data_IF_836679930112
#
_entry.id   IF_836679930112
#
_cell.length_a   1.000
_cell.length_b   1.000
_cell.length_c   1.000
_cell.angle_alpha   90.00
_cell.angle_beta   90.00
_cell.angle_gamma   90.00
#
_symmetry.space_group_name_H-M   'P 1'
#
loop_
_entity.id
_entity.type
_entity.pdbx_description
1 polymer ?
#
# COMPACT_ATOMS: atom_id res chain seq x y z
N UNK A 1 67.78 44.29 24.70
CA UNK A 1 67.11 44.35 23.20
C UNK A 1 65.68 42.96 23.54
N UNK A 2 64.94 43.21 24.34
CA UNK A 2 63.76 42.46 24.66
C UNK A 2 62.91 42.22 23.67
N UNK A 3 62.24 41.00 23.36
CA UNK A 3 61.72 40.82 22.44
C UNK A 3 60.36 40.13 22.59
N UNK A 4 59.00 41.07 22.77
CA UNK A 4 57.82 40.43 23.54
C UNK A 4 57.08 39.36 22.47
N UNK A 5 56.76 38.35 22.75
CA UNK A 5 55.82 36.98 22.26
C UNK A 5 54.53 37.45 22.67
N UNK A 6 54.03 37.55 21.84
CA UNK A 6 52.30 38.08 21.65
C UNK A 6 51.65 36.71 21.75
N UNK A 7 51.34 35.91 22.47
CA UNK A 7 50.48 35.00 22.54
C UNK A 7 48.97 35.37 21.94
N UNK A 8 48.17 34.97 20.93
CA UNK A 8 47.41 34.97 20.33
C UNK A 8 46.16 33.94 21.04
N UNK A 9 45.52 34.46 22.02
CA UNK A 9 44.92 33.01 22.50
C UNK A 9 43.32 32.93 21.40
N UNK A 10 43.64 32.03 20.42
CA UNK A 10 42.30 31.64 19.32
C UNK A 10 41.58 30.88 19.97
N UNK A 11 39.65 31.78 20.12
CA UNK A 11 38.96 31.40 21.12
C UNK A 11 37.96 30.53 20.09
N UNK A 12 38.44 28.84 20.24
CA UNK A 12 37.65 28.03 19.30
C UNK A 12 35.76 28.31 19.95
N UNK A 13 34.64 29.10 19.18
CA UNK A 13 33.54 28.64 19.72
C UNK A 13 33.50 27.10 19.05
N UNK A 14 33.09 26.39 20.13
CA UNK A 14 32.03 25.02 19.44
C UNK A 14 30.61 25.76 19.53
N UNK A 15 30.25 25.27 18.77
CA UNK A 15 28.87 25.92 17.88
C UNK A 15 28.07 24.25 18.29
N UNK A 16 27.30 23.52 19.61
CA UNK A 16 26.98 22.57 20.29
C UNK A 16 25.45 22.76 19.02
N UNK A 17 25.59 22.26 17.68
CA UNK A 17 24.75 22.15 16.98
C UNK A 17 23.18 21.04 17.73
N UNK A 18 23.03 21.40 18.77
CA UNK A 18 21.84 20.86 19.42
C UNK A 18 20.59 20.55 18.21
N UNK A 19 20.59 19.12 17.97
CA UNK A 19 19.60 18.76 16.82
C UNK A 19 18.35 18.73 17.67
N UNK A 20 17.38 19.77 17.10
CA UNK A 20 16.09 20.01 17.35
C UNK A 20 15.38 18.52 16.61
N UNK A 21 15.93 17.61 17.61
CA UNK A 21 14.60 16.20 16.87
C UNK A 21 14.36 15.95 18.04
N UNK A 22 12.93 15.94 18.02
CA UNK A 22 11.82 15.60 19.14
C UNK A 22 10.82 16.07 19.62
N UNK A 23 9.34 16.57 18.45
CA UNK A 23 8.19 17.12 18.39
C UNK A 23 7.60 15.99 19.52
N UNK A 24 7.39 16.54 20.54
CA UNK A 24 6.66 15.48 21.69
C UNK A 24 5.37 15.10 21.42
N UNK A 25 5.53 13.44 21.11
CA UNK A 25 4.52 12.75 20.52
C UNK A 25 3.66 12.60 21.90
N UNK A 26 4.36 13.04 23.16
CA UNK A 26 3.30 12.88 24.45
C UNK A 26 1.78 13.41 24.17
N UNK A 27 1.08 12.63 23.76
CA UNK A 27 -0.37 12.75 23.53
C UNK A 27 -1.27 12.63 22.27
N UNK A 28 -0.41 11.90 21.26
CA UNK A 28 -1.15 11.38 20.31
C UNK A 28 -1.95 10.45 20.23
N UNK A 29 -2.96 9.92 20.13
CA UNK A 29 -3.48 8.88 20.02
C UNK A 29 -3.63 7.86 18.30
N UNK A 30 -3.75 6.50 18.59
CA UNK A 30 -4.15 5.76 17.69
C UNK A 30 -5.41 6.40 16.65
N UNK A 31 -6.32 6.41 17.36
CA UNK A 31 -8.02 7.03 17.21
C UNK A 31 -7.67 8.54 16.09
N UNK A 32 -6.64 9.43 16.92
CA UNK A 32 -6.41 10.85 16.42
C UNK A 32 -5.47 10.45 14.97
N UNK A 33 -4.77 9.85 15.32
CA UNK A 33 -4.17 9.46 14.10
C UNK A 33 -4.64 8.74 12.66
N UNK A 34 -5.76 8.26 12.92
CA UNK A 34 -6.66 7.37 12.18
C UNK A 34 -7.36 8.76 11.61
N UNK A 35 -8.24 9.15 12.29
CA UNK A 35 -8.99 10.43 12.31
C UNK A 35 -8.52 11.26 11.02
N UNK A 36 -6.61 11.45 11.36
CA UNK A 36 -6.21 12.95 10.62
C UNK A 36 -6.08 11.73 9.13
N UNK A 37 -5.33 10.59 9.60
CA UNK A 37 -5.18 10.41 8.00
C UNK A 37 -6.78 9.22 6.83
N UNK A 38 -7.96 9.16 7.48
CA UNK A 38 -9.29 9.48 7.31
C UNK A 38 -9.80 11.09 6.08
N UNK A 39 -8.77 11.86 7.19
CA UNK A 39 -9.39 13.46 6.56
C UNK A 39 -8.11 13.66 5.53
N UNK A 40 -6.88 13.57 5.44
CA UNK A 40 -6.02 13.16 4.49
C UNK A 40 -6.71 12.94 3.17
N UNK A 41 -7.10 11.44 3.39
CA UNK A 41 -7.48 10.69 1.92
C UNK A 41 -8.98 11.63 1.38
N UNK A 42 -9.43 12.45 1.91
CA UNK A 42 -10.39 13.57 1.44
C UNK A 42 -11.78 12.84 2.20
N UNK A 43 -11.73 12.60 3.50
CA UNK A 43 -12.64 11.78 4.11
C UNK A 43 -13.73 11.48 3.88
N UNK A 44 -14.24 10.47 5.62
CA UNK A 44 -14.95 9.73 5.29
C UNK A 44 -16.17 9.61 4.10
N UNK A 45 -17.04 10.50 3.67
CA UNK A 45 -17.91 10.98 2.64
C UNK A 45 -17.69 10.12 1.20
N UNK A 46 -16.23 11.13 1.22
CA UNK A 46 -15.96 10.52 -0.08
C UNK A 46 -14.77 9.25 -0.40
N UNK A 47 -14.34 8.63 0.80
CA UNK A 47 -14.15 7.42 0.93
C UNK A 47 -15.26 6.27 0.33
N UNK A 48 -16.26 6.65 1.28
CA UNK A 48 -17.47 6.15 1.18
C UNK A 48 -18.66 6.24 -0.32
N UNK A 49 -18.40 6.98 -0.57
CA UNK A 49 -18.57 7.68 -2.22
C UNK A 49 -18.11 7.28 -3.25
N UNK A 50 -16.95 6.48 -2.83
CA UNK A 50 -16.02 5.70 -4.00
C UNK A 50 -16.12 4.20 -4.41
N UNK A 51 -17.53 3.83 -5.05
CA UNK A 51 -17.88 2.41 -5.39
C UNK A 51 -16.98 1.40 -5.99
N UNK A 52 -16.55 2.35 -6.95
CA UNK A 52 -16.04 1.25 -7.92
C UNK A 52 -14.56 2.17 -8.19
N UNK A 53 -13.58 1.65 -8.85
CA UNK A 53 -12.05 2.35 -9.36
C UNK A 53 -11.76 1.40 -9.80
N UNK A 54 -11.07 2.17 -11.42
CA UNK A 54 -10.41 1.60 -12.70
C UNK A 54 -9.37 2.35 -12.16
N UNK A 55 -8.16 1.53 -12.23
CA UNK A 55 -6.55 1.96 -12.54
C UNK A 55 -5.93 1.22 -14.13
N UNK A 56 -5.73 1.98 -14.85
CA UNK A 56 -4.86 1.59 -15.60
C UNK A 56 -3.06 2.20 -15.86
N UNK A 57 -2.68 1.09 -16.15
CA UNK A 57 -0.98 2.23 -16.20
C UNK A 57 -0.12 0.77 -16.54
N UNK A 58 1.64 0.68 -15.80
CA UNK A 58 2.20 0.04 -16.27
C UNK A 58 2.50 -0.68 -14.57
N UNK A 59 2.89 -1.95 -15.13
CA UNK A 59 3.74 -3.09 -13.92
C UNK A 59 5.20 -3.61 -14.29
N UNK A 60 6.34 -2.56 -13.62
CA UNK A 60 7.37 -2.81 -13.81
C UNK A 60 8.19 -3.70 -12.74
N UNK A 61 8.81 -4.97 -13.58
CA UNK A 61 9.21 -5.81 -12.74
C UNK A 61 10.69 -5.90 -13.12
N UNK A 62 11.41 -7.02 -12.22
CA UNK A 62 13.08 -7.17 -12.42
C UNK A 62 13.80 -5.81 -12.92
N UNK A 63 13.98 -4.88 -12.27
CA UNK A 63 14.49 -3.31 -11.86
C UNK A 63 13.60 -2.50 -13.24
N UNK A 64 12.70 -2.85 -13.84
CA UNK A 64 12.23 -2.17 -14.45
C UNK A 64 12.28 -2.75 -16.38
N UNK A 65 13.47 -4.08 -16.25
CA UNK A 65 13.53 -4.66 -17.96
C UNK A 65 12.26 -5.06 -18.27
N UNK A 66 11.37 -5.47 -17.52
CA UNK A 66 10.23 -6.04 -17.95
C UNK A 66 8.60 -5.64 -17.85
N UNK A 67 8.49 -4.61 -18.82
CA UNK A 67 7.00 -3.51 -18.92
C UNK A 67 5.84 -4.60 -18.67
N UNK A 68 4.91 -4.44 -18.06
CA UNK A 68 3.46 -4.97 -18.54
C UNK A 68 2.44 -4.54 -18.30
N UNK A 69 1.33 -4.30 -19.67
CA UNK A 69 0.42 -3.32 -19.33
C UNK A 69 -0.27 -3.82 -18.22
N UNK A 70 -0.59 -2.57 -17.29
CA UNK A 70 -1.57 -2.93 -15.94
C UNK A 70 -2.99 -2.18 -16.11
N UNK A 71 -3.78 -3.61 -15.62
CA UNK A 71 -5.30 -2.86 -15.37
C UNK A 71 -5.75 -3.65 -13.84
N UNK A 72 -6.08 -2.93 -13.05
CA UNK A 72 -7.18 -3.31 -12.10
C UNK A 72 -8.17 -1.99 -11.84
N UNK A 73 -9.48 -3.48 -11.06
CA UNK A 73 -10.85 -2.74 -11.16
C UNK A 73 -10.92 -3.31 -9.60
N UNK A 74 -11.79 -2.40 -8.95
CA UNK A 74 -12.12 -2.43 -7.45
C UNK A 74 -13.11 -1.96 -7.35
N UNK A 75 -14.31 -2.88 -6.48
CA UNK A 75 -15.16 -2.69 -6.06
C UNK A 75 -15.59 -2.93 -4.53
N UNK A 76 -16.60 -2.20 -3.89
CA UNK A 76 -16.69 -2.22 -3.09
C UNK A 76 -17.92 -2.94 -3.14
N UNK A 77 -18.23 -4.39 -1.81
CA UNK A 77 -17.48 -4.04 -0.26
C UNK A 77 -15.96 -4.35 -0.45
N UNK A 78 -15.69 -5.32 -1.17
CA UNK A 78 -14.16 -6.27 -1.38
C UNK A 78 -14.12 -6.83 -2.59
N UNK A 79 -13.95 -6.55 -3.97
CA UNK A 79 -14.21 -7.19 -4.70
C UNK A 79 -13.19 -6.28 -5.39
N UNK A 80 -12.31 -7.19 -6.34
CA UNK A 80 -11.01 -6.97 -6.96
C UNK A 80 -10.46 -7.76 -8.32
N UNK A 81 -10.07 -7.57 -9.60
CA UNK A 81 -9.41 -7.55 -10.75
C UNK A 81 -8.62 -7.39 -11.02
N UNK A 82 -7.65 -7.53 -11.34
CA UNK A 82 -5.77 -7.39 -12.17
C UNK A 82 -5.67 -8.21 -13.27
N UNK A 83 -5.49 -7.07 -13.78
CA UNK A 83 -5.17 -8.07 -15.63
C UNK A 83 -3.63 -7.29 -15.55
N UNK A 84 -2.10 -8.06 -16.00
CA UNK A 84 -1.05 -7.90 -16.18
C UNK A 84 -1.17 -8.44 -17.67
N UNK A 85 -0.81 -7.87 -18.30
CA UNK A 85 -0.50 -8.35 -20.33
C UNK A 85 0.62 -7.73 -20.54
N UNK A 86 1.56 -8.66 -21.18
CA UNK A 86 2.97 -8.98 -22.35
C UNK A 86 2.58 -9.48 -23.19
N UNK A 87 3.34 -9.07 -24.29
CA UNK A 87 2.52 -9.78 -25.40
C UNK A 87 1.33 -10.03 -25.81
N UNK A 88 0.57 -9.77 -25.71
CA UNK A 88 -1.17 -10.53 -25.86
C UNK A 88 -0.95 -11.24 -24.45
N UNK A 89 -0.34 -11.95 -23.94
CA UNK A 89 -0.87 -12.93 -22.57
C UNK A 89 -0.89 -12.10 -21.71
N UNK A 90 -2.20 -12.11 -21.16
CA UNK A 90 -2.52 -11.85 -20.22
C UNK A 90 -2.77 -12.87 -18.24
N UNK A 91 -1.73 -12.33 -17.68
CA UNK A 91 -2.10 -12.91 -16.69
C UNK A 91 -3.05 -12.62 -15.69
N UNK A 92 -4.35 -12.99 -15.23
CA UNK A 92 -5.74 -12.32 -14.36
C UNK A 92 -5.48 -12.56 -12.69
N UNK A 93 -5.59 -12.06 -11.69
CA UNK A 93 -5.99 -12.72 -10.86
C UNK A 93 -7.22 -11.45 -10.42
N UNK A 94 -8.49 -12.44 -9.75
CA UNK A 94 -9.20 -11.97 -8.66
C UNK A 94 -10.00 -12.35 -7.82
N UNK A 95 -10.97 -11.15 -7.22
CA UNK A 95 -11.73 -12.06 -6.29
C UNK A 95 -12.98 -11.17 -6.12
N UNK A 96 -14.03 -12.08 -5.91
CA UNK A 96 -15.01 -11.98 -6.03
C UNK A 96 -16.00 -11.64 -4.42
N UNK A 97 -14.89 -11.21 -3.35
CA UNK A 97 -15.63 -11.05 -1.85
C UNK A 97 -15.94 -12.03 -1.27
N UNK A 98 -15.83 -13.35 -2.16
CA UNK A 98 -16.10 -14.60 -1.31
C UNK A 98 -14.69 -16.07 -1.92
N UNK A 99 -14.72 -15.96 -3.23
CA UNK A 99 -13.73 -16.88 -3.85
C UNK A 99 -12.45 -15.72 -4.52
N UNK A 100 -11.36 -16.59 -4.52
CA UNK A 100 -9.95 -15.86 -5.42
C UNK A 100 -10.19 -16.93 -6.21
N UNK A 101 -9.59 -16.18 -7.42
CA UNK A 101 -8.85 -17.23 -8.77
C UNK A 101 -8.06 -16.45 -9.80
N UNK A 102 -7.04 -17.18 -10.80
CA UNK A 102 -6.06 -16.39 -11.41
C UNK A 102 -6.23 -17.60 -12.74
N UNK A 103 -5.77 -16.70 -14.08
CA UNK A 103 -4.82 -17.42 -14.84
C UNK A 103 -3.81 -17.16 -15.38
N UNK A 104 -2.65 -17.69 -15.56
CA UNK A 104 -1.16 -17.67 -15.68
C UNK A 104 -0.69 -18.23 -16.60
N UNK A 105 -0.51 -17.77 -17.94
CA UNK A 105 -0.31 -18.26 -19.28
C UNK A 105 0.92 -18.43 -19.03
N UNK A 106 1.74 -17.28 -19.16
CA UNK A 106 3.50 -17.26 -18.65
C UNK A 106 3.58 -19.31 -18.23
N UNK A 107 2.67 -19.88 -17.44
CA UNK A 107 3.23 -21.14 -17.34
C UNK A 107 2.80 -22.20 -17.87
N UNK A 108 2.18 -21.93 -19.03
CA UNK A 108 1.40 -23.13 -20.06
C UNK A 108 0.24 -23.35 -19.50
N UNK A 109 -0.66 -22.43 -18.50
CA UNK A 109 -1.53 -22.81 -17.81
C UNK A 109 -3.00 -21.88 -18.47
N UNK A 110 -3.87 -21.68 -19.10
CA UNK A 110 -4.48 -21.07 -19.96
C UNK A 110 -5.90 -21.11 -19.17
N UNK A 111 -6.14 -21.96 -18.46
CA UNK A 111 -7.45 -22.29 -17.41
C UNK A 111 -7.68 -21.54 -16.01
N UNK A 112 -8.78 -20.80 -16.01
CA UNK A 112 -8.86 -20.45 -14.58
C UNK A 112 -8.34 -21.19 -13.39
N UNK A 113 -7.88 -21.27 -12.62
CA UNK A 113 -7.63 -22.34 -11.37
C UNK A 113 -7.96 -21.04 -9.99
N UNK A 114 -8.73 -21.78 -9.19
CA UNK A 114 -9.30 -21.43 -8.30
C UNK A 114 -8.32 -21.43 -7.02
N UNK A 115 -7.64 -20.26 -6.22
CA UNK A 115 -7.08 -20.03 -4.96
C UNK A 115 -7.29 -20.60 -3.72
N UNK A 116 -6.64 -20.99 -3.29
CA UNK A 116 -6.72 -21.59 -1.64
C UNK A 116 -7.38 -20.07 -1.02
N UNK A 117 -8.03 -20.59 0.45
CA UNK A 117 -7.96 -19.45 1.51
C UNK A 117 -6.63 -18.39 1.85
N UNK A 118 -5.48 -18.97 2.01
CA UNK A 118 -4.20 -18.36 2.23
C UNK A 118 -3.87 -17.60 1.04
N UNK A 119 -3.53 -17.96 -0.39
CA UNK A 119 -3.59 -17.46 -1.57
C UNK A 119 -4.85 -16.26 -1.95
N UNK A 120 -5.78 -16.10 -0.91
CA UNK A 120 -6.64 -15.11 -1.72
C UNK A 120 -6.39 -13.88 -0.03
N UNK A 121 -5.14 -14.11 0.67
CA UNK A 121 -5.31 -13.18 1.50
C UNK A 121 -4.79 -11.72 1.29
N UNK A 122 -3.69 -11.99 -0.12
CA UNK A 122 -3.34 -10.90 -0.48
C UNK A 122 -4.35 -10.08 -1.45
N UNK A 123 -5.19 -10.56 -2.06
CA UNK A 123 -6.19 -9.70 -3.14
C UNK A 123 -7.58 -9.25 -2.19
N UNK A 124 -7.51 -10.02 -0.86
CA UNK A 124 -8.22 -9.52 -0.03
C UNK A 124 -8.22 -7.74 0.47
N UNK A 125 -7.27 -7.91 0.94
CA UNK A 125 -6.35 -6.66 1.61
C UNK A 125 -5.98 -5.78 -0.13
N UNK A 126 -5.95 -6.09 -0.96
CA UNK A 126 -5.84 -5.00 -2.37
C UNK A 126 -7.34 -4.97 -2.81
N UNK A 127 -8.46 -5.50 -2.41
CA UNK A 127 -9.69 -5.33 -2.50
C UNK A 127 -10.07 -4.14 -1.54
N UNK A 128 -9.38 -3.97 -0.53
CA UNK A 128 -9.81 -2.81 0.29
C UNK A 128 -9.06 -1.13 -0.18
N UNK A 129 -9.79 -0.40 -0.70
CA UNK A 129 -10.06 0.38 -1.39
C UNK A 129 -9.59 1.58 -0.81
N UNK A 130 -9.74 1.85 0.62
CA UNK A 130 -10.02 2.80 1.35
C UNK A 130 -8.68 2.05 2.14
N UNK A 131 -8.25 1.05 2.27
CA UNK A 131 -7.49 0.46 3.11
C UNK A 131 -7.51 0.52 5.03
N UNK A 132 -6.48 -0.30 5.85
CA UNK A 132 -7.01 -1.34 6.56
C UNK A 132 -7.25 -0.03 7.78
N UNK A 133 -6.91 1.27 7.63
CA UNK A 133 -7.38 1.92 8.66
C UNK A 133 -8.54 2.42 9.07
N UNK A 134 -9.19 2.01 7.48
CA UNK A 134 -11.10 2.91 7.71
C UNK A 134 -11.36 1.78 8.18
N UNK A 135 -12.89 2.18 9.31
CA UNK A 135 -14.09 1.00 9.31
C UNK A 135 -12.84 -0.08 9.72
N UNK A 136 -12.11 0.38 9.98
CA UNK A 136 -10.83 -0.73 11.27
C UNK A 136 -12.25 -1.62 12.40
N UNK A 137 -13.00 -0.93 13.04
CA UNK A 137 -13.69 -1.13 14.47
C UNK A 137 -14.94 -2.29 14.02
N UNK A 138 -15.60 -1.63 13.04
CA UNK A 138 -16.23 -3.18 12.34
C UNK A 138 -15.86 -4.21 11.41
N UNK A 139 -14.73 -3.87 10.90
CA UNK A 139 -13.81 -4.94 10.29
C UNK A 139 -13.21 -5.60 11.57
N UNK A 140 -13.53 -5.12 13.11
CA UNK A 140 -13.30 -6.79 14.14
C UNK A 140 -11.62 -6.13 13.95
N UNK A 141 -10.93 -4.94 13.88
CA UNK A 141 -9.28 -5.02 13.27
C UNK A 141 -8.94 -4.10 14.84
N UNK A 142 -7.68 -4.14 15.80
CA UNK A 142 -7.77 -3.21 16.69
C UNK A 142 -5.94 -2.64 16.13
N UNK A 143 -6.07 -0.93 16.06
CA UNK A 143 -4.87 -0.54 15.69
C UNK A 143 -4.38 0.42 17.56
N UNK A 144 -3.17 0.48 16.94
CA UNK A 144 -2.21 0.93 18.14
C UNK A 144 -1.23 1.77 17.84
N UNK A 145 -1.09 3.16 18.13
CA UNK A 145 0.14 3.30 18.28
C UNK A 145 1.45 3.23 18.50
N UNK A 146 2.36 2.79 18.04
CA UNK A 146 4.05 1.89 18.04
C UNK A 146 4.66 3.21 18.47
N UNK A 147 4.82 4.26 17.92
CA UNK A 147 6.10 5.21 18.01
C UNK A 147 6.47 5.72 16.30
N UNK A 148 7.41 6.06 16.16
CA UNK A 148 8.00 6.55 14.94
C UNK A 148 8.56 5.93 14.20
N UNK A 149 9.03 5.92 13.46
CA UNK A 149 9.90 5.25 12.72
C UNK A 149 10.57 5.73 11.37
N UNK A 150 11.72 5.64 10.92
CA UNK A 150 12.46 6.35 9.78
C UNK A 150 12.24 5.28 8.52
N UNK A 151 11.45 6.39 7.77
CA UNK A 151 11.14 5.53 6.17
C UNK A 151 11.22 6.62 5.15
N UNK A 152 12.82 5.96 4.87
CA UNK A 152 13.26 6.71 3.42
C UNK A 152 13.77 8.42 3.88
N UNK A 153 14.58 8.73 5.72
CA UNK A 153 13.88 9.81 6.11
C UNK A 153 12.94 10.83 6.17
N UNK A 154 12.10 10.31 6.11
CA UNK A 154 10.89 10.75 6.64
C UNK A 154 10.62 9.92 8.64
N UNK A 155 10.60 10.76 9.30
CA UNK A 155 10.13 10.43 10.92
C UNK A 155 8.54 9.92 10.68
N UNK A 156 8.47 8.95 10.04
CA UNK A 156 6.85 8.57 10.13
C UNK A 156 6.26 7.94 11.52
N UNK A 157 4.89 8.49 11.97
CA UNK A 157 3.94 7.83 12.62
C UNK A 157 3.56 6.77 12.21
N UNK A 158 3.95 5.49 13.01
CA UNK A 158 3.94 3.83 13.32
C UNK A 158 2.63 3.29 13.55
N UNK A 159 1.51 2.70 12.98
CA UNK A 159 0.27 2.17 13.18
C UNK A 159 0.53 0.79 13.16
N UNK A 160 0.46 -0.30 14.08
CA UNK A 160 -0.17 -1.51 14.09
C UNK A 160 -1.27 -1.54 13.85
N UNK A 161 -2.27 -2.45 13.33
CA UNK A 161 -3.17 -3.17 13.34
C UNK A 161 -3.33 -4.75 12.80
N UNK A 162 -4.16 -5.09 13.92
CA UNK A 162 -4.13 -6.10 14.33
C UNK A 162 -5.28 -6.52 13.82
N UNK A 163 -5.28 -7.78 12.56
CA UNK A 163 -7.15 -8.01 11.92
C UNK A 163 -7.56 -9.65 12.82
N UNK A 164 -8.64 -9.05 12.37
CA UNK A 164 -9.38 -10.47 12.91
C UNK A 164 -9.35 -11.79 12.99
N UNK A 165 -8.11 -11.91 12.00
CA UNK A 165 -8.19 -13.04 11.60
C UNK A 165 -6.34 -13.48 12.02
N UNK A 166 -6.17 -12.62 12.32
CA UNK A 166 -4.85 -12.62 13.55
C UNK A 166 -3.44 -11.91 12.28
N UNK A 167 -3.64 -11.41 11.20
CA UNK A 167 -2.60 -11.14 10.08
C UNK A 167 -2.64 -9.68 11.10
N UNK A 168 -1.24 -9.28 10.34
CA UNK A 168 -0.80 -7.57 11.04
C UNK A 168 -0.46 -6.91 9.74
N UNK A 169 -1.30 -5.64 10.28
CA UNK A 169 -0.60 -4.42 8.89
C UNK A 169 0.31 -3.39 9.46
N UNK A 170 1.27 -3.37 9.51
CA UNK A 170 2.09 -2.04 9.76
C UNK A 170 1.65 -0.73 9.19
N UNK A 171 1.20 0.28 9.07
CA UNK A 171 0.75 1.39 8.16
C UNK A 171 1.86 2.75 9.00
N UNK A 172 2.39 3.12 8.27
CA UNK A 172 3.70 4.48 8.67
C UNK A 172 2.80 5.43 7.97
N UNK A 173 2.22 6.54 8.19
CA UNK A 173 1.77 8.05 7.57
C UNK A 173 2.35 9.14 7.67
N UNK A 174 2.88 9.72 6.60
CA UNK A 174 3.71 10.77 6.57
C UNK A 174 3.18 12.06 7.60
N UNK A 175 4.04 12.77 8.46
CA UNK A 175 3.97 13.44 9.64
C UNK A 175 3.04 14.77 9.39
N UNK A 176 3.14 15.06 7.80
CA UNK A 176 3.37 16.45 7.50
C UNK A 176 1.55 16.29 7.00
N UNK A 177 1.16 15.34 6.12
CA UNK A 177 0.15 14.76 5.14
C UNK A 177 -0.84 13.97 5.83
N UNK A 178 -0.28 13.35 6.57
CA UNK A 178 -0.96 11.56 7.47
C UNK A 178 -1.84 10.98 6.12
N UNK A 179 -0.99 11.13 4.60
CA UNK A 179 -1.11 9.92 4.45
C UNK A 179 -0.54 8.70 4.56
N UNK A 180 -0.25 7.61 3.88
CA UNK A 180 0.46 6.19 3.97
C UNK A 180 1.96 6.78 2.99
N UNK A 181 2.92 5.77 3.29
CA UNK A 181 4.10 6.25 2.53
C UNK A 181 4.56 4.97 2.52
N UNK A 182 4.00 4.07 3.59
CA UNK A 182 4.77 2.54 3.11
C UNK A 182 3.50 1.99 4.40
N UNK A 183 3.88 0.41 3.97
CA UNK A 183 2.70 -0.57 4.89
C UNK A 183 3.97 -1.70 4.46
N UNK A 184 3.39 -2.65 5.74
CA UNK A 184 4.13 -3.75 5.84
C UNK A 184 3.24 -4.62 6.46
N UNK A 185 2.85 -5.68 5.82
CA UNK A 185 1.78 -6.58 5.83
C UNK A 185 2.36 -7.93 6.17
N UNK A 186 1.98 -8.55 8.00
CA UNK A 186 2.68 -9.91 8.10
C UNK A 186 1.72 -10.79 7.93
N UNK A 187 1.58 -12.18 7.16
CA UNK A 187 0.55 -13.11 6.93
C UNK A 187 1.09 -14.32 7.40
N UNK A 188 0.47 -15.41 7.61
CA UNK A 188 0.92 -16.79 7.64
C UNK A 188 -0.13 -17.68 6.55
N UNK A 189 0.77 -17.88 5.75
CA UNK A 189 0.66 -18.13 4.23
C UNK A 189 1.05 -20.14 4.58
N UNK A 190 0.30 -21.02 3.98
CA UNK A 190 0.80 -22.18 4.55
C UNK A 190 1.32 -22.70 5.38
N UNK A 191 1.79 -22.26 6.51
CA UNK A 191 2.41 -22.38 7.34
C UNK A 191 3.64 -21.45 7.99
N UNK A 192 4.03 -20.55 7.00
CA UNK A 192 5.20 -19.66 6.92
C UNK A 192 4.97 -17.99 6.91
N UNK A 193 5.50 -17.87 7.82
CA UNK A 193 5.32 -15.88 7.72
C UNK A 193 5.75 -15.67 6.07
N UNK A 194 5.01 -14.65 5.99
CA UNK A 194 5.15 -13.90 4.78
C UNK A 194 5.27 -12.49 5.51
N UNK A 195 6.14 -11.50 5.04
CA UNK A 195 6.19 -10.22 5.11
C UNK A 195 6.57 -9.74 3.90
N UNK A 196 5.31 -8.54 3.51
CA UNK A 196 5.29 -7.61 1.76
C UNK A 196 5.13 -6.03 2.58
N UNK A 197 6.20 -5.26 2.33
CA UNK A 197 6.43 -4.39 2.00
C UNK A 197 6.03 -3.44 1.07
N UNK A 198 5.29 -2.55 0.87
CA UNK A 198 4.51 -1.59 -0.11
C UNK A 198 4.85 -0.06 0.54
N UNK A 199 5.83 0.73 -0.82
CA UNK A 199 5.80 2.07 -0.84
C UNK A 199 4.88 2.67 -1.73
N UNK A 200 4.16 3.46 -0.69
CA UNK A 200 3.34 4.33 -1.73
C UNK A 200 3.39 5.50 -2.01
N UNK A 201 3.07 6.24 -2.92
CA UNK A 201 3.86 8.08 -3.48
C UNK A 201 3.05 8.30 -4.62
N UNK A 202 3.30 9.75 -5.44
CA UNK A 202 3.01 10.44 -6.23
C UNK A 202 0.91 10.27 -6.25
N UNK A 203 0.62 10.82 -4.95
CA UNK A 203 -0.69 10.83 -4.16
C UNK A 203 -1.65 11.91 -5.74
N UNK A 204 -2.47 11.37 -6.26
CA UNK A 204 -3.37 12.46 -6.78
C UNK A 204 -4.73 12.21 -6.21
N UNK A 205 -5.92 13.44 -6.53
CA UNK A 205 -7.01 13.94 -5.69
C UNK A 205 -7.83 13.44 -6.97
N UNK A 206 -8.69 12.20 -6.74
CA UNK A 206 -9.57 11.46 -7.93
C UNK A 206 -11.05 11.64 -7.30
N UNK A 207 -12.09 12.15 -7.76
CA UNK A 207 -13.06 11.95 -6.91
C UNK A 207 -13.33 12.41 -5.59
N UNK A 208 -12.60 13.48 -5.18
CA UNK A 208 -12.03 13.98 -3.64
C UNK A 208 -11.21 13.07 -2.76
N UNK A 209 -10.92 11.85 -3.11
CA UNK A 209 -10.01 11.01 -2.81
C UNK A 209 -8.86 10.74 -2.90
N UNK A 210 -7.69 10.88 -2.64
CA UNK A 210 -6.10 10.81 -2.93
C UNK A 210 -5.77 9.26 -2.44
N UNK A 211 -5.55 9.06 -4.00
CA UNK A 211 -4.82 7.92 -4.23
C UNK A 211 -3.52 7.74 -4.71
N UNK A 212 -2.34 6.39 -4.57
CA UNK A 212 -1.16 6.74 -4.82
C UNK A 212 -1.33 6.15 -6.39
N UNK A 213 -0.39 7.40 -7.12
CA UNK A 213 0.02 6.82 -8.27
C UNK A 213 1.19 5.70 -8.35
N UNK A 214 1.81 5.61 -7.75
CA UNK A 214 3.20 4.68 -7.91
C UNK A 214 3.38 4.02 -6.79
N UNK A 215 3.21 2.99 -6.61
CA UNK A 215 3.29 1.85 -5.73
C UNK A 215 4.22 0.66 -5.91
N UNK A 216 5.33 0.61 -5.27
CA UNK A 216 6.54 -0.24 -4.70
C UNK A 216 5.98 -1.44 -4.03
N UNK A 217 6.21 -2.67 -4.69
CA UNK A 217 5.99 -3.58 -3.35
C UNK A 217 7.02 -5.07 -3.59
N UNK A 218 7.15 -5.44 -2.35
CA UNK A 218 7.80 -7.04 -2.67
C UNK A 218 8.31 -7.57 -0.96
N UNK A 219 8.63 -8.69 -1.23
CA UNK A 219 9.32 -9.17 -0.42
C UNK A 219 9.60 -8.32 0.90
N UNK A 220 10.27 -8.10 2.07
CA UNK A 220 10.53 -6.89 3.31
C UNK A 220 12.23 -7.63 3.50
N UNK A 221 12.46 -6.27 2.85
CA UNK A 221 13.97 -6.21 2.77
C UNK A 221 14.64 -6.73 1.15
N UNK A 222 13.67 -6.99 0.07
CA UNK A 222 14.14 -7.43 -0.83
C UNK A 222 14.70 -6.68 -1.84
N UNK A 223 15.49 -6.27 -2.36
CA UNK A 223 15.88 -5.39 -3.60
C UNK A 223 14.63 -6.20 -4.70
N UNK A 224 14.25 -6.84 -4.58
CA UNK A 224 13.03 -7.43 -5.82
C UNK A 224 11.86 -6.69 -5.32
N UNK A 225 11.63 -5.79 -5.95
CA UNK A 225 10.17 -5.03 -5.83
C UNK A 225 9.92 -5.33 -7.42
N UNK A 226 9.03 -5.25 -7.22
CA UNK A 226 7.48 -4.79 -8.58
C UNK A 226 6.99 -3.19 -8.43
N UNK A 227 6.95 -2.58 -9.38
CA UNK A 227 6.23 -0.97 -9.32
C UNK A 227 5.15 -1.08 -10.46
N UNK A 228 4.06 -0.62 -9.60
CA UNK A 228 2.75 0.14 -10.68
C UNK A 228 2.83 1.22 -10.16
N UNK A 229 2.42 1.83 -11.90
CA UNK A 229 2.70 3.66 -12.22
C UNK A 229 1.82 3.28 -12.71
N UNK A 230 0.56 4.29 -12.23
CA UNK A 230 -1.04 4.55 -12.77
C UNK A 230 -0.44 5.54 -13.58
N UNK A 231 -1.09 5.51 -14.83
CA UNK A 231 -1.54 6.00 -15.75
C UNK A 231 -2.36 7.48 -15.79
N UNK A 232 -3.77 6.51 -15.44
CA UNK A 232 -5.13 7.31 -15.10
C UNK A 232 -6.02 6.36 -14.07
N UNK A 233 -7.06 6.61 -13.49
CA UNK A 233 -7.63 6.25 -12.38
C UNK A 233 -9.16 6.79 -13.02
N UNK A 234 -9.65 5.99 -12.98
CA UNK A 234 -11.40 6.10 -13.51
C UNK A 234 -12.21 5.73 -11.85
N UNK A 235 -12.63 7.07 -11.05
CA UNK A 235 -13.36 6.31 -10.67
C UNK A 235 -15.40 5.91 -10.29
N UNK A 236 -15.81 5.42 -9.94
CA UNK A 236 -17.24 4.93 -10.50
C UNK A 236 -17.94 4.52 -11.67
N UNK A 237 -16.63 3.99 -12.03
CA UNK A 237 -17.26 3.46 -13.06
C UNK A 237 -18.33 1.79 -13.48
N UNK A 238 -19.02 1.95 -14.10
CA UNK A 238 -19.90 0.47 -14.42
C UNK A 238 -19.56 -0.41 -14.43
N UNK A 239 -19.54 -1.73 -14.04
CA UNK A 239 -18.61 -3.10 -13.87
C UNK A 239 -19.72 -3.72 -14.10
N UNK A 240 -19.25 -4.68 -14.78
CA UNK A 240 -20.16 -6.29 -14.94
C UNK A 240 -19.20 -6.84 -13.52
N UNK A 241 -20.48 -7.83 -12.84
CA UNK A 241 -19.75 -8.21 -11.23
C UNK A 241 -19.42 -9.99 -12.13
N UNK A 242 -19.87 -9.87 -13.02
CA UNK A 242 -19.15 -11.28 -13.97
C UNK A 242 -18.23 -11.43 -13.78
N UNK A 243 -16.86 -10.47 -14.08
CA UNK A 243 -15.70 -9.69 -14.19
C UNK A 243 -15.07 -10.66 -13.08
N UNK A 244 -15.37 -10.46 -11.73
CA UNK A 244 -14.69 -10.88 -10.73
C UNK A 244 -14.96 -12.40 -9.94
N UNK A 245 -15.82 -12.84 -10.90
CA UNK A 245 -16.07 -14.37 -10.20
C UNK A 245 -15.40 -15.21 -11.21
N UNK A 246 -15.42 -16.59 -10.77
CA UNK A 246 -14.88 -17.27 -11.38
C UNK A 246 -15.00 -17.98 -13.20
N UNK A 247 -14.73 -17.64 -13.86
CA UNK A 247 -15.27 -17.99 -15.60
C UNK A 247 -15.98 -19.08 -15.36
N UNK A 248 -17.16 -19.43 -15.82
CA UNK A 248 -18.09 -20.70 -16.18
C UNK A 248 -16.89 -21.25 -17.35
N UNK A 249 -17.19 -22.54 -17.17
CA UNK A 249 -16.43 -23.31 -18.35
C UNK A 249 -16.95 -22.97 -19.79
N UNK A 250 -15.66 -22.70 -21.10
CA UNK A 250 -16.54 -22.44 -22.14
C UNK A 250 -17.30 -23.64 -22.66
N UNK A 251 -18.46 -22.70 -23.52
CA UNK A 251 -19.33 -23.80 -23.93
C UNK A 251 -18.78 -24.69 -25.04
N UNK A 252 -18.46 -25.81 -25.17
CA UNK A 252 -17.84 -26.88 -25.92
C UNK A 252 -18.72 -26.24 -27.33
N UNK A 253 -18.71 -25.70 -27.99
CA UNK A 253 -18.86 -25.95 -29.68
C UNK A 253 -18.63 -27.18 -30.39
#
# INVERSE_FOLDING_TARGET
MAIRRLILLSLVALFSASGLFGQDDKGITADQLVAKNIEAKGGASALQGLKTLRLSGKLLVNDGKLELAYLQTKKQPGEVRTDATLQGMTVVQAYDGKEGWKISPFQGRKDPEKLSADDCKSLIEDAEMSGPLVNWKEAGSTVTYVGREDVDGTDAYKLKVVRKNGDVNFVYLDPDHYLEIRTVSQRTEQGAQIETETDLGDYEKIAGVFIPFAVESGARHSPDKQKIVIEKAEPNVEVDDAMFRFPAPAAKK
#
